data_IF_998368912815
#
_entry.id   IF_998368912815
#
_cell.length_a   1.000
_cell.length_b   1.000
_cell.length_c   1.000
_cell.angle_alpha   90.00
_cell.angle_beta   90.00
_cell.angle_gamma   90.00
#
_symmetry.space_group_name_H-M   'P 1'
#
loop_
_entity.id
_entity.type
_entity.pdbx_description
1 polymer ?
#
# COMPACT_ATOMS: atom_id res chain seq x y z
N UNK A 1 0.75 -6.12 -16.31
CA UNK A 1 1.69 -5.51 -17.42
C UNK A 1 1.44 -4.03 -17.67
N UNK A 2 0.52 -3.41 -18.23
CA UNK A 2 0.56 -2.29 -18.37
C UNK A 2 1.36 -0.78 -17.90
N UNK A 3 0.66 -0.95 -16.65
CA UNK A 3 1.64 -0.52 -15.54
C UNK A 3 3.02 -0.48 -15.52
N UNK A 4 3.51 -1.62 -15.56
CA UNK A 4 5.07 -1.80 -16.09
C UNK A 4 5.54 -1.13 -17.29
N UNK A 5 4.58 -1.21 -18.33
CA UNK A 5 5.05 -0.67 -19.42
C UNK A 5 4.76 0.85 -19.15
N UNK A 6 4.07 1.56 -18.20
CA UNK A 6 3.77 3.30 -18.35
C UNK A 6 5.16 3.73 -17.73
N UNK A 7 6.04 2.84 -16.96
CA UNK A 7 7.06 3.36 -16.11
C UNK A 7 8.20 3.93 -17.27
N UNK A 8 8.99 4.83 -16.67
CA UNK A 8 10.17 5.39 -17.80
C UNK A 8 11.03 4.56 -17.94
N UNK A 9 11.78 4.57 -18.52
CA UNK A 9 13.18 3.38 -19.17
C UNK A 9 14.01 3.74 -18.60
N UNK A 10 14.36 5.00 -18.18
CA UNK A 10 15.24 5.39 -16.95
C UNK A 10 15.38 5.14 -15.75
N UNK A 11 14.64 4.71 -15.26
CA UNK A 11 14.20 4.37 -13.82
C UNK A 11 14.85 3.12 -13.15
N UNK A 12 15.60 3.35 -12.23
CA UNK A 12 15.94 1.90 -11.24
C UNK A 12 14.54 1.39 -10.43
N UNK A 13 14.22 0.15 -10.58
CA UNK A 13 13.05 0.00 -10.62
C UNK A 13 13.42 -0.89 -9.29
N UNK A 14 12.83 -1.41 -7.95
CA UNK A 14 12.55 -1.98 -6.84
C UNK A 14 11.30 -2.46 -6.90
N UNK A 15 10.76 -3.69 -6.56
CA UNK A 15 9.44 -4.23 -6.59
C UNK A 15 9.33 -4.84 -5.34
N UNK A 16 8.23 -4.81 -4.54
CA UNK A 16 7.86 -5.24 -3.38
C UNK A 16 6.56 -5.47 -3.43
N UNK A 17 6.44 -6.65 -2.53
CA UNK A 17 5.05 -7.27 -2.80
C UNK A 17 4.52 -7.58 -1.27
N UNK A 18 3.63 -7.82 -0.75
CA UNK A 18 3.26 -8.68 0.20
C UNK A 18 2.73 -10.38 0.19
N UNK A 19 3.51 -10.70 1.26
CA UNK A 19 3.18 -12.10 1.42
C UNK A 19 2.03 -13.08 0.82
N UNK A 20 0.79 -12.36 -0.23
CA UNK A 20 -0.48 -12.52 -0.47
C UNK A 20 0.06 -13.33 -2.28
N UNK A 21 -0.82 -14.18 -2.44
CA UNK A 21 -0.16 -14.91 -3.55
C UNK A 21 -0.89 -13.67 -4.73
N UNK A 22 -2.27 -12.89 -4.66
CA UNK A 22 -2.64 -12.28 -5.77
C UNK A 22 -2.03 -10.46 -5.63
N UNK A 23 -0.93 -10.59 -4.82
CA UNK A 23 0.00 -9.22 -4.76
C UNK A 23 1.27 -9.88 -5.57
N UNK A 24 1.81 -11.06 -5.26
CA UNK A 24 3.13 -11.43 -5.51
C UNK A 24 2.87 -11.28 -7.44
N UNK A 25 1.40 -11.48 -7.76
CA UNK A 25 0.92 -11.75 -9.26
C UNK A 25 1.18 -10.46 -9.83
N UNK A 26 0.00 -10.00 -9.52
CA UNK A 26 0.40 -8.40 -9.43
C UNK A 26 1.80 -7.61 -9.57
N UNK A 27 2.75 -7.82 -8.87
CA UNK A 27 3.87 -7.43 -8.46
C UNK A 27 4.41 -8.09 -10.12
N UNK A 28 4.84 -9.25 -10.41
CA UNK A 28 5.20 -9.97 -11.36
C UNK A 28 4.55 -9.73 -12.82
N UNK A 29 3.21 -8.89 -13.04
CA UNK A 29 2.63 -8.62 -14.08
C UNK A 29 3.59 -7.58 -13.79
N UNK A 30 3.97 -6.61 -13.12
CA UNK A 30 4.21 -5.27 -13.28
C UNK A 30 5.68 -5.45 -13.91
N UNK A 31 6.93 -6.43 -13.26
CA UNK A 31 8.13 -6.95 -13.72
C UNK A 31 8.01 -7.35 -15.46
N UNK A 32 7.26 -7.94 -15.45
CA UNK A 32 7.05 -8.66 -17.01
C UNK A 32 6.61 -7.28 -17.61
N UNK A 33 5.99 -5.98 -17.33
CA UNK A 33 6.27 -4.61 -18.30
C UNK A 33 7.15 -4.40 -18.24
N UNK A 34 8.09 -4.19 -17.11
CA UNK A 34 9.07 -3.37 -17.42
C UNK A 34 10.25 -4.26 -18.06
N UNK A 35 10.10 -5.15 -17.97
CA UNK A 35 11.30 -6.09 -18.52
C UNK A 35 10.77 -6.07 -20.04
N UNK A 36 9.67 -5.72 -20.94
CA UNK A 36 9.25 -5.63 -21.82
C UNK A 36 9.49 -4.07 -22.81
N UNK A 37 10.47 -3.66 -21.70
CA UNK A 37 11.19 -2.07 -22.08
C UNK A 37 12.24 -2.26 -21.86
N UNK A 38 12.95 -3.07 -21.54
CA UNK A 38 14.24 -3.33 -21.26
C UNK A 38 14.93 -2.67 -19.94
N UNK A 39 14.21 -2.37 -19.07
CA UNK A 39 14.26 -2.36 -17.74
C UNK A 39 14.25 -3.64 -16.55
N UNK A 40 15.17 -3.90 -16.14
CA UNK A 40 15.26 -4.80 -15.47
C UNK A 40 14.72 -5.20 -13.89
N UNK A 41 13.89 -5.08 -13.28
CA UNK A 41 13.09 -4.94 -11.90
C UNK A 41 14.17 -5.59 -10.81
N UNK A 42 14.81 -5.44 -9.85
CA UNK A 42 15.21 -5.89 -8.27
C UNK A 42 14.13 -5.99 -7.49
N UNK A 43 13.48 -7.65 -7.40
CA UNK A 43 12.86 -7.64 -6.39
C UNK A 43 13.11 -7.64 -4.79
N UNK A 44 12.68 -7.27 -3.91
CA UNK A 44 12.93 -7.35 -2.72
C UNK A 44 11.98 -8.53 -1.92
N UNK A 45 12.94 -8.18 -0.65
CA UNK A 45 12.40 -9.63 0.81
C UNK A 45 10.63 -8.70 0.62
N UNK A 46 10.00 -9.89 0.80
CA UNK A 46 8.57 -9.55 1.00
C UNK A 46 7.95 -8.94 2.08
N UNK A 47 7.20 -8.64 2.21
CA UNK A 47 6.34 -7.90 3.45
C UNK A 47 5.66 -8.87 4.13
N UNK A 48 6.16 -9.25 5.40
CA UNK A 48 5.55 -9.94 6.17
C UNK A 48 3.77 -9.43 6.27
N UNK A 49 2.69 -10.59 6.68
CA UNK A 49 1.67 -10.06 6.75
C UNK A 49 1.27 -9.29 8.53
N UNK A 50 1.38 -8.06 8.52
CA UNK A 50 1.60 -7.18 9.96
C UNK A 50 0.34 -7.19 10.20
N UNK A 51 -0.73 -7.23 9.76
CA UNK A 51 -2.37 -6.72 9.86
C UNK A 51 -2.52 -7.93 10.69
N UNK A 52 -2.50 -9.06 10.23
CA UNK A 52 -2.96 -10.54 10.94
C UNK A 52 -2.25 -10.76 12.46
N UNK A 53 -3.07 -10.55 13.92
CA UNK A 53 -2.44 -11.66 14.84
C UNK A 53 -3.32 -12.77 15.23
N UNK A 54 -4.15 -12.61 14.76
CA UNK A 54 -4.84 -13.90 15.03
C UNK A 54 -6.16 -14.45 13.71
N UNK A 55 -5.68 -14.94 12.73
CA UNK A 55 -6.06 -15.45 11.61
C UNK A 55 -7.50 -16.11 11.72
N UNK A 56 -7.74 -17.14 12.96
CA UNK A 56 -9.23 -17.55 13.48
C UNK A 56 -10.26 -16.72 13.14
N UNK A 57 -9.92 -15.71 14.44
CA UNK A 57 -10.85 -14.40 15.12
C UNK A 57 -10.92 -13.12 13.84
N UNK A 58 -9.79 -12.89 12.93
CA UNK A 58 -9.65 -11.85 12.07
C UNK A 58 -10.80 -12.86 11.09
N UNK A 59 -10.26 -14.28 10.40
CA UNK A 59 -11.27 -14.28 9.02
C UNK A 59 -12.64 -14.19 9.88
N UNK A 60 -13.28 -14.35 10.95
CA UNK A 60 -14.48 -14.97 11.21
C UNK A 60 -15.19 -12.78 11.49
N UNK A 61 -14.28 -11.84 12.17
CA UNK A 61 -14.77 -10.70 11.76
C UNK A 61 -15.09 -10.11 10.56
N UNK A 62 -13.93 -10.61 9.85
CA UNK A 62 -14.19 -10.14 8.45
C UNK A 62 -15.52 -10.86 7.43
N UNK A 63 -15.52 -12.08 7.61
CA UNK A 63 -17.00 -12.98 7.10
C UNK A 63 -17.64 -12.31 7.63
N UNK A 64 -18.17 -11.70 9.23
CA UNK A 64 -19.14 -10.77 9.57
C UNK A 64 -19.65 -9.56 8.76
N UNK A 65 -18.33 -9.28 9.08
CA UNK A 65 -18.39 -7.79 8.09
C UNK A 65 -18.62 -7.31 6.48
N UNK A 66 -18.16 -8.75 5.88
CA UNK A 66 -18.96 -9.16 4.60
C UNK A 66 -20.40 -9.04 4.56
N UNK A 67 -20.62 -10.17 5.58
CA UNK A 67 -22.00 -10.30 5.16
C UNK A 67 -23.33 -8.93 5.62
N UNK A 68 -22.55 -8.30 6.31
CA UNK A 68 -23.56 -6.88 6.59
C UNK A 68 -23.26 -5.81 5.13
N UNK A 69 -22.46 -5.97 4.54
CA UNK A 69 -21.67 -5.17 3.61
C UNK A 69 -22.69 -5.35 2.29
N UNK A 70 -22.92 -4.22 1.74
CA UNK A 70 -23.67 -4.42 0.12
C UNK A 70 -22.72 -5.20 -0.69
N UNK A 71 -21.59 -5.16 -0.70
CA UNK A 71 -20.66 -6.09 -1.85
C UNK A 71 -19.06 -5.88 -1.00
N UNK A 72 -18.05 -6.22 -1.70
CA UNK A 72 -16.48 -6.25 -1.18
C UNK A 72 -15.81 -4.48 -1.09
N UNK A 73 -16.39 -4.27 -1.67
CA UNK A 73 -16.10 -2.49 -1.46
C UNK A 73 -16.35 -1.80 0.03
N UNK A 74 -17.74 -2.10 -0.57
CA UNK A 74 -18.22 -1.69 1.61
C UNK A 74 -17.33 -2.15 2.32
N UNK A 75 -17.33 -3.10 2.42
CA UNK A 75 -16.73 -4.20 3.56
C UNK A 75 -15.35 -3.93 3.70
N UNK A 76 -14.64 -3.70 2.85
CA UNK A 76 -13.34 -2.89 2.83
C UNK A 76 -13.37 -1.41 3.43
N UNK A 77 -13.75 -1.16 2.86
CA UNK A 77 -13.96 0.66 3.55
C UNK A 77 -14.67 0.24 4.75
N UNK A 78 -15.54 -0.10 4.98
CA UNK A 78 -16.01 -0.68 6.43
C UNK A 78 -15.29 -0.79 7.89
N UNK A 79 -14.04 -1.98 7.03
CA UNK A 79 -13.18 -2.73 7.92
C UNK A 79 -12.37 -1.25 8.38
N UNK A 80 -11.52 -1.09 7.08
CA UNK A 80 -10.41 -0.30 7.15
C UNK A 80 -11.31 1.00 7.95
N UNK A 81 -12.37 1.84 7.87
CA UNK A 81 -12.75 2.70 9.30
C UNK A 81 -12.35 2.07 10.42
N UNK A 82 -13.23 0.89 10.99
CA UNK A 82 -13.24 0.33 11.98
C UNK A 82 -11.82 0.03 12.65
N UNK A 83 -10.57 -0.23 11.68
CA UNK A 83 -9.15 -0.79 12.19
C UNK A 83 -8.85 0.41 12.19
N UNK A 84 -9.11 1.85 11.15
CA UNK A 84 -8.16 3.13 11.64
C UNK A 84 -8.44 4.03 12.70
N UNK A 85 -10.23 3.42 13.29
CA UNK A 85 -10.37 3.79 14.43
C UNK A 85 -10.45 3.09 15.95
N UNK A 86 -9.78 1.53 15.98
CA UNK A 86 -9.60 1.22 16.77
C UNK A 86 -10.85 0.31 17.29
N UNK A 87 -12.04 0.50 16.40
CA UNK A 87 -13.11 -0.62 17.09
C UNK A 87 -12.84 -1.87 16.43
N UNK A 88 -11.99 -2.79 15.54
CA UNK A 88 -11.21 -3.90 15.27
C UNK A 88 -11.23 -4.48 16.45
N UNK A 89 -11.29 -6.19 16.46
CA UNK A 89 -10.98 -6.93 17.67
C UNK A 89 -9.33 -6.87 17.85
N UNK A 90 -8.76 -7.52 18.78
CA UNK A 90 -7.24 -7.67 18.99
C UNK A 90 -6.82 -8.87 18.18
N UNK A 91 -7.37 -9.41 17.42
CA UNK A 91 -6.91 -10.45 16.32
C UNK A 91 -6.31 -9.28 15.55
N UNK A 92 -6.35 -8.25 14.83
CA UNK A 92 -5.54 -7.23 14.28
C UNK A 92 -4.29 -6.22 15.06
N UNK A 93 -3.45 -6.23 14.31
CA UNK A 93 -2.21 -5.09 14.86
C UNK A 93 -3.10 -3.95 14.90
N UNK A 94 -2.57 -2.91 15.78
CA UNK A 94 -2.98 -1.61 15.99
C UNK A 94 -3.07 -0.75 14.38
N UNK A 95 -3.30 -0.43 14.00
CA UNK A 95 -3.65 0.53 12.63
C UNK A 95 -2.51 1.82 13.05
N UNK A 96 -2.17 2.71 13.52
CA UNK A 96 -0.69 3.57 13.44
C UNK A 96 0.28 3.16 14.28
N UNK A 97 0.35 1.44 14.83
CA UNK A 97 1.73 1.13 14.47
C UNK A 97 1.89 0.27 13.56
N UNK A 98 1.05 -0.14 12.72
CA UNK A 98 0.93 -0.36 11.56
C UNK A 98 1.57 0.23 10.26
N UNK A 99 0.82 1.33 10.28
CA UNK A 99 0.83 2.67 9.61
C UNK A 99 2.80 3.38 9.51
N UNK A 100 3.08 3.36 11.06
CA UNK A 100 3.92 3.67 11.28
C UNK A 100 5.21 2.63 10.90
N UNK A 101 4.96 1.55 10.68
CA UNK A 101 6.09 0.66 10.65
C UNK A 101 6.58 0.84 8.91
N UNK A 102 5.52 0.77 8.19
CA UNK A 102 5.83 1.57 7.13
C UNK A 102 6.23 2.26 6.62
N UNK A 103 5.33 3.18 7.85
CA UNK A 103 6.10 4.75 6.83
C UNK A 103 7.96 4.58 7.42
N UNK A 104 8.51 4.36 8.54
CA UNK A 104 10.00 4.08 8.93
C UNK A 104 10.40 3.12 7.66
N UNK A 105 10.07 2.17 7.41
CA UNK A 105 10.54 0.82 6.55
C UNK A 105 11.19 1.90 5.24
N UNK A 106 9.58 2.31 4.70
CA UNK A 106 9.96 2.98 3.23
C UNK A 106 10.42 4.42 3.27
N UNK A 107 10.69 5.21 4.15
CA UNK A 107 11.38 6.42 4.32
C UNK A 107 13.27 5.82 4.82
N UNK A 108 13.28 4.44 5.15
CA UNK A 108 14.57 3.83 5.21
C UNK A 108 15.29 3.50 4.31
N UNK A 109 14.32 3.16 3.51
CA UNK A 109 14.56 1.90 1.94
C UNK A 109 14.80 3.19 1.17
N UNK A 110 14.37 4.76 1.06
CA UNK A 110 14.51 5.92 0.59
C UNK A 110 15.98 6.67 0.31
N UNK A 111 16.14 6.86 1.68
CA UNK A 111 17.55 7.16 2.48
C UNK A 111 18.56 6.79 1.80
N UNK A 112 19.30 7.66 1.46
CA UNK A 112 20.65 7.38 0.00
C UNK A 112 19.96 6.62 -1.32
N UNK A 113 18.69 6.60 -1.75
CA UNK A 113 18.28 5.95 -2.65
C UNK A 113 18.57 7.20 -3.89
N UNK A 114 19.18 6.63 -5.15
CA UNK A 114 19.31 7.48 -6.40
C UNK A 114 18.61 8.40 -6.71
N UNK A 115 18.46 9.57 -7.55
CA UNK A 115 17.66 10.13 -7.74
C UNK A 115 16.40 9.48 -9.02
N UNK A 116 17.45 8.69 -9.88
CA UNK A 116 16.42 7.69 -10.62
C UNK A 116 15.52 6.47 -9.92
N UNK A 117 15.62 6.24 -8.70
CA UNK A 117 15.27 4.82 -8.39
C UNK A 117 13.42 5.13 -8.28
N UNK A 118 13.07 4.32 -8.45
CA UNK A 118 11.41 3.85 -8.48
C UNK A 118 11.52 2.60 -7.51
N UNK A 119 10.44 3.10 -5.82
CA UNK A 119 10.08 1.22 -5.17
C UNK A 119 8.75 1.13 -5.45
N UNK A 120 8.09 0.21 -5.72
CA UNK A 120 6.61 -0.09 -6.02
C UNK A 120 6.34 -0.96 -5.21
N UNK A 121 5.71 -0.44 -4.52
CA UNK A 121 4.80 -1.58 -3.53
C UNK A 121 3.46 -1.95 -3.66
N UNK A 122 3.14 -3.40 -3.78
CA UNK A 122 1.66 -3.91 -4.71
C UNK A 122 1.65 -4.47 -3.16
N UNK A 123 0.10 -3.83 -2.47
CA UNK A 123 -0.70 -4.34 -1.69
C UNK A 123 -1.93 -4.19 -1.69
N UNK A 124 -2.76 -4.32 -0.63
CA UNK A 124 -4.27 -4.29 -0.38
C UNK A 124 -4.55 -2.79 -0.19
N UNK A 125 -6.24 -2.50 -0.77
CA UNK A 125 -6.94 -1.52 -0.61
C UNK A 125 -7.01 -0.93 0.89
N UNK A 126 -7.22 -2.21 1.86
CA UNK A 126 -7.18 -1.69 3.32
C UNK A 126 -6.34 -1.11 3.99
N UNK A 127 -4.67 -1.76 3.44
CA UNK A 127 -3.22 -0.89 3.64
C UNK A 127 -2.92 0.28 3.28
N UNK A 128 -3.42 0.53 2.04
CA UNK A 128 -3.31 1.91 1.43
C UNK A 128 -4.43 2.44 2.23
N UNK A 129 -5.34 2.61 2.17
CA UNK A 129 -6.67 3.03 3.20
C UNK A 129 -6.12 3.39 4.62
N UNK A 130 -5.52 2.51 5.28
CA UNK A 130 -4.40 2.80 6.30
C UNK A 130 -3.46 3.95 6.63
N UNK A 131 -2.30 3.78 5.37
CA UNK A 131 -1.68 4.78 5.07
C UNK A 131 -1.88 6.13 4.68
N UNK A 132 -2.71 6.01 3.83
CA UNK A 132 -3.38 7.15 3.70
C UNK A 132 -4.17 8.26 5.09
N UNK A 133 -4.96 7.63 5.59
CA UNK A 133 -5.21 7.86 7.34
C UNK A 133 -3.95 8.38 8.06
N UNK A 134 -3.35 7.44 8.54
CA UNK A 134 -2.57 7.56 9.56
C UNK A 134 -0.81 8.04 9.25
N UNK A 135 -0.69 8.17 8.00
CA UNK A 135 0.62 8.95 7.38
C UNK A 135 0.20 10.47 6.98
N UNK A 136 -0.98 10.39 6.14
CA UNK A 136 -0.89 11.55 5.82
C UNK A 136 -2.60 12.40 6.12
N UNK A 137 -3.20 11.60 6.97
CA UNK A 137 -4.39 12.18 7.42
C UNK A 137 -5.34 12.43 6.10
N UNK A 138 -5.18 11.78 5.15
CA UNK A 138 -6.38 11.45 4.03
C UNK A 138 -7.10 10.83 4.66
N UNK A 139 -8.82 10.76 4.66
CA UNK A 139 -9.67 9.72 4.95
C UNK A 139 -10.08 8.84 3.81
N UNK A 140 -9.67 7.37 4.17
CA UNK A 140 -10.50 6.38 3.07
C UNK A 140 -11.36 7.01 2.33
N UNK A 141 -11.35 6.89 1.09
CA UNK A 141 -12.07 6.96 0.06
C UNK A 141 -13.52 6.59 0.18
N UNK A 142 -14.89 7.48 -0.45
CA UNK A 142 -15.84 6.78 -0.04
C UNK A 142 -16.36 5.93 -1.29
N UNK A 143 -15.95 5.82 -2.54
CA UNK A 143 -15.76 4.63 -3.23
C UNK A 143 -14.22 3.70 -3.18
N UNK A 144 -14.10 3.79 -1.97
CA UNK A 144 -12.72 2.30 -1.67
C UNK A 144 -11.50 3.06 -2.92
N UNK A 145 -10.83 1.99 -2.78
CA UNK A 145 -9.52 1.56 -3.24
C UNK A 145 -9.47 0.62 -4.58
N UNK A 146 -9.63 0.76 -5.89
CA UNK A 146 -9.60 0.07 -6.94
C UNK A 146 -8.60 -0.41 -7.16
N UNK A 147 -8.13 -1.31 -8.03
CA UNK A 147 -6.82 -2.22 -8.77
C UNK A 147 -6.08 -1.53 -9.28
N UNK A 148 -5.35 -1.19 -8.44
CA UNK A 148 -4.09 -0.17 -9.15
C UNK A 148 -3.89 0.88 -8.59
N UNK A 149 -5.58 1.32 -8.00
CA UNK A 149 -5.19 2.94 -7.34
C UNK A 149 -3.96 2.54 -5.49
N UNK A 150 -3.77 4.34 -5.59
CA UNK A 150 -2.54 4.04 -4.45
C UNK A 150 -2.39 5.32 -4.70
N UNK A 151 -1.15 5.84 -4.34
CA UNK A 151 -0.45 7.01 -4.26
C UNK A 151 1.05 6.77 -4.55
N UNK A 152 1.38 7.72 -5.03
CA UNK A 152 3.28 7.89 -5.17
C UNK A 152 3.79 9.08 -4.02
N UNK A 153 4.78 8.82 -3.63
CA UNK A 153 5.01 9.38 -2.92
C UNK A 153 6.50 10.13 -3.20
N UNK A 154 7.27 11.02 -2.50
CA UNK A 154 8.65 11.57 -3.45
C UNK A 154 8.88 12.18 -2.13
N UNK A 155 9.79 11.63 -1.44
CA UNK A 155 10.62 12.84 -0.59
C UNK A 155 11.66 13.81 -0.85
N UNK A 156 11.21 15.10 -0.22
CA UNK A 156 12.22 16.35 -0.62
C UNK A 156 12.51 16.48 1.01
N UNK A 157 14.11 17.61 0.88
CA UNK A 157 14.36 18.79 1.89
C UNK A 157 13.62 18.59 2.91
N UNK A 158 13.03 18.58 4.05
CA UNK A 158 12.12 18.40 5.63
C UNK A 158 10.58 18.48 5.11
N UNK A 159 10.48 17.82 3.95
CA UNK A 159 8.98 17.68 3.73
C UNK A 159 8.71 16.51 2.25
N UNK A 160 7.43 16.14 2.12
CA UNK A 160 7.47 14.73 1.02
C UNK A 160 5.96 15.30 -0.08
N UNK A 161 6.52 15.15 -1.36
CA UNK A 161 5.35 15.25 -2.20
C UNK A 161 4.32 14.17 -2.39
N UNK A 162 2.51 14.11 -1.86
CA UNK A 162 2.01 12.97 -2.18
C UNK A 162 1.34 13.53 -3.34
N UNK A 163 1.44 12.08 -4.11
CA UNK A 163 0.28 12.22 -5.16
C UNK A 163 -0.95 11.08 -5.04
N UNK A 164 -2.13 11.45 -4.95
CA UNK A 164 -3.13 10.16 -4.67
C UNK A 164 -4.53 11.08 -5.96
N UNK A 165 -5.04 10.16 -6.45
CA UNK A 165 -5.76 10.47 -7.70
C UNK A 165 -5.53 11.76 -8.49
N UNK A 166 -4.65 12.00 -9.04
CA UNK A 166 -4.83 13.27 -9.21
C UNK A 166 -4.32 14.45 -8.35
N UNK A 167 -4.65 14.13 -7.23
CA UNK A 167 -4.41 15.46 -6.50
C UNK A 167 -3.14 15.27 -6.21
N UNK A 168 -2.45 16.74 -5.85
CA UNK A 168 -1.21 17.12 -5.42
C UNK A 168 -1.24 17.64 -3.66
N UNK A 169 -0.10 16.91 -3.18
CA UNK A 169 -0.15 17.74 -1.49
C UNK A 169 1.44 17.38 -1.03
N UNK A 170 1.31 18.98 -0.16
CA UNK A 170 2.64 18.59 0.41
C UNK A 170 2.49 18.30 1.97
N UNK A 171 3.23 17.39 2.56
CA UNK A 171 3.25 16.48 3.72
C UNK A 171 4.43 16.56 4.13
N UNK A 172 4.30 16.52 5.75
CA UNK A 172 5.56 16.53 6.91
C UNK A 172 6.43 15.20 6.46
N UNK A 173 7.38 15.01 6.89
CA UNK A 173 8.30 14.11 6.89
C UNK A 173 7.99 13.45 8.08
N UNK A 174 8.41 12.27 8.23
CA UNK A 174 7.83 11.51 9.85
C UNK A 174 8.81 11.94 10.55
#
# INVERSE_FOLDING_TARGET
MEFGRGVPPERVVRLHSTKIKRAEQTAQSIGEGLASRGIDPTYSERFDDLMILDSKNASTYLSENLKRSRGEVEASINFTDDWCAGLTPPAFCDSKRFARFFADHTIASLEGAEPSGLDIYVTHDVWVGCLLWHWFGITTPSDGIGFLDGFLLQPREGAMTLWFRGEKRIVESP
#
